data_IF_143250961608
#
_entry.id   IF_143250961608
#
_cell.length_a   1.000
_cell.length_b   1.000
_cell.length_c   1.000
_cell.angle_alpha   90.00
_cell.angle_beta   90.00
_cell.angle_gamma   90.00
#
_symmetry.space_group_name_H-M   'P 1'
#
loop_
_entity.id
_entity.type
_entity.pdbx_description
1 polymer ?
#
# COMPACT_ATOMS: atom_id res chain seq x y z
N UNK A 1 52.77 28.25 -19.46
CA UNK A 1 53.06 27.09 -18.57
C UNK A 1 52.60 26.97 -17.38
N UNK A 2 51.38 25.92 -16.93
CA UNK A 2 51.27 26.21 -15.10
C UNK A 2 51.50 25.44 -14.40
N UNK A 3 52.42 26.24 -13.18
CA UNK A 3 53.04 25.52 -12.21
C UNK A 3 52.39 24.34 -11.65
N UNK A 4 53.63 23.05 -11.61
CA UNK A 4 53.13 22.52 -10.85
C UNK A 4 52.48 21.90 -9.73
N UNK A 5 51.90 22.90 -9.02
CA UNK A 5 51.20 22.78 -7.60
C UNK A 5 49.82 23.46 -8.17
N UNK A 6 49.56 24.01 -9.71
CA UNK A 6 48.24 24.48 -9.87
C UNK A 6 47.76 23.04 -10.74
N UNK A 7 48.59 22.04 -11.35
CA UNK A 7 48.26 21.45 -11.96
C UNK A 7 47.97 20.19 -11.33
N UNK A 8 48.49 19.76 -10.22
CA UNK A 8 48.29 18.93 -9.42
C UNK A 8 46.74 19.13 -8.37
N UNK A 9 46.18 20.54 -8.57
CA UNK A 9 44.77 21.11 -7.54
C UNK A 9 43.93 20.30 -8.84
N UNK A 10 44.29 21.20 -9.96
CA UNK A 10 43.55 21.28 -11.39
C UNK A 10 43.13 18.83 -11.30
N UNK A 11 43.74 18.58 -11.36
CA UNK A 11 43.84 16.91 -11.32
C UNK A 11 43.03 16.38 -10.46
N UNK A 12 43.07 16.53 -8.94
CA UNK A 12 42.74 16.05 -7.56
C UNK A 12 41.09 16.91 -8.05
N UNK A 13 40.90 18.09 -8.39
CA UNK A 13 39.78 18.45 -8.18
C UNK A 13 38.70 17.99 -9.65
N UNK A 14 39.28 17.31 -11.13
CA UNK A 14 38.77 16.72 -11.93
C UNK A 14 38.10 15.33 -11.35
N UNK A 15 39.16 14.46 -10.17
CA UNK A 15 38.95 13.39 -10.11
C UNK A 15 38.03 13.31 -8.84
N UNK A 16 37.50 14.24 -8.18
CA UNK A 16 36.67 14.62 -7.54
C UNK A 16 35.59 14.68 -8.10
N UNK A 17 34.88 15.42 -9.06
CA UNK A 17 34.20 15.55 -9.88
C UNK A 17 33.71 14.16 -10.65
N UNK A 18 34.58 13.71 -11.20
CA UNK A 18 34.53 12.50 -11.65
C UNK A 18 33.64 11.24 -11.07
N UNK A 19 34.63 11.00 -9.64
CA UNK A 19 33.63 10.18 -8.51
C UNK A 19 32.56 10.61 -8.27
N UNK A 20 32.33 11.93 -8.25
CA UNK A 20 30.91 12.30 -8.01
C UNK A 20 29.86 11.99 -9.07
N UNK A 21 30.25 12.54 -10.60
CA UNK A 21 29.86 11.82 -11.45
C UNK A 21 29.17 10.21 -11.88
N UNK A 22 30.41 9.53 -11.26
CA UNK A 22 30.41 7.97 -11.53
C UNK A 22 28.76 7.59 -9.84
N UNK A 23 29.19 8.16 -9.25
CA UNK A 23 27.69 8.06 -8.16
C UNK A 23 26.62 8.65 -8.63
N UNK A 24 26.57 9.50 -9.63
CA UNK A 24 25.20 9.90 -10.11
C UNK A 24 24.49 8.99 -11.06
N UNK A 25 25.95 7.88 -11.37
CA UNK A 25 25.54 7.07 -12.70
C UNK A 25 24.52 5.60 -11.92
N UNK A 26 24.07 5.83 -11.76
CA UNK A 26 22.86 4.79 -12.09
C UNK A 26 22.59 3.90 -10.67
N UNK A 27 22.21 4.50 -9.90
CA UNK A 27 20.85 3.35 -9.07
C UNK A 27 19.70 3.59 -10.00
N UNK A 28 19.65 2.55 -10.83
CA UNK A 28 18.40 2.32 -11.67
C UNK A 28 17.89 1.30 -10.64
N UNK A 29 16.29 1.37 -10.04
CA UNK A 29 15.21 0.42 -10.16
C UNK A 29 15.03 -0.33 -11.26
N UNK A 30 15.59 -1.43 -11.49
CA UNK A 30 15.21 -2.27 -12.75
C UNK A 30 13.88 -2.43 -12.47
N UNK A 31 12.66 -2.33 -12.95
CA UNK A 31 11.57 -2.86 -12.85
C UNK A 31 11.88 -4.06 -13.95
N UNK A 32 11.86 -5.79 -13.31
CA UNK A 32 11.21 -6.68 -13.93
C UNK A 32 9.76 -6.82 -13.78
N UNK A 33 9.16 -7.56 -14.59
CA UNK A 33 8.23 -8.08 -14.22
C UNK A 33 7.26 -8.16 -13.30
N UNK A 34 6.07 -7.69 -13.02
CA UNK A 34 4.60 -8.08 -12.71
C UNK A 34 4.07 -9.48 -12.31
N UNK A 35 4.99 -9.59 -11.19
CA UNK A 35 4.61 -11.06 -10.01
C UNK A 35 5.44 -10.46 -8.51
N UNK A 36 5.10 -9.44 -8.09
CA UNK A 36 5.77 -8.82 -6.72
C UNK A 36 4.38 -8.26 -5.72
N UNK A 37 3.29 -8.53 -6.10
CA UNK A 37 2.31 -7.72 -5.46
C UNK A 37 1.87 -8.97 -4.07
N UNK A 38 1.90 -8.53 -2.72
CA UNK A 38 1.66 -9.13 -1.20
C UNK A 38 0.34 -9.43 -1.67
N UNK A 39 -0.40 -10.43 -1.62
CA UNK A 39 -1.68 -10.48 -1.48
C UNK A 39 -1.70 -11.03 0.12
N UNK A 40 -3.17 -10.45 0.67
CA UNK A 40 -3.45 -10.16 1.89
C UNK A 40 -4.64 -10.87 2.17
N UNK A 41 -5.28 -11.32 3.23
CA UNK A 41 -6.46 -10.92 3.76
C UNK A 41 -7.00 -9.98 5.23
N UNK A 42 -7.83 -8.83 4.42
CA UNK A 42 -7.72 -7.69 5.65
C UNK A 42 -8.50 -8.40 6.62
N UNK A 43 -7.55 -8.72 8.05
CA UNK A 43 -8.45 -9.44 8.71
C UNK A 43 -8.44 -8.24 10.39
N UNK A 44 -9.98 -8.70 10.88
CA UNK A 44 -10.19 -7.92 12.30
C UNK A 44 -9.97 -8.91 13.52
N UNK A 45 -8.55 -9.08 14.07
CA UNK A 45 -7.72 -9.53 14.98
C UNK A 45 -9.17 -10.02 16.03
N UNK A 46 -10.26 -9.19 16.27
CA UNK A 46 -11.03 -9.38 17.19
C UNK A 46 -11.86 -10.18 17.34
N UNK A 47 -12.44 -9.99 16.05
CA UNK A 47 -13.97 -10.84 15.46
C UNK A 47 -13.81 -11.67 14.74
N UNK A 48 -12.30 -12.29 14.04
CA UNK A 48 -11.83 -12.86 12.64
C UNK A 48 -12.54 -12.87 11.56
N UNK A 49 -12.99 -11.46 11.53
CA UNK A 49 -14.07 -10.98 10.13
C UNK A 49 -13.23 -10.36 9.02
N UNK A 50 -12.99 -10.45 7.94
CA UNK A 50 -12.20 -10.21 6.96
C UNK A 50 -13.14 -9.74 5.90
N UNK A 51 -12.26 -8.39 4.98
CA UNK A 51 -12.87 -7.52 4.46
C UNK A 51 -13.33 -7.96 2.97
N UNK A 52 -14.56 -8.28 2.50
CA UNK A 52 -14.97 -8.85 1.45
C UNK A 52 -15.42 -7.81 -0.05
N UNK A 53 -14.52 -7.60 -1.20
CA UNK A 53 -15.40 -7.37 -2.24
C UNK A 53 -17.05 -8.22 -2.56
N UNK A 54 -18.43 -7.59 -2.54
CA UNK A 54 -19.35 -7.53 -2.70
C UNK A 54 -19.66 -7.00 -3.97
N UNK A 55 -19.65 -5.51 -4.18
CA UNK A 55 -20.26 -5.03 -5.67
C UNK A 55 -19.17 -3.53 -5.72
N UNK A 56 -19.29 -2.97 -6.72
CA UNK A 56 -18.70 -2.13 -7.15
C UNK A 56 -19.49 -0.69 -6.51
N UNK A 57 -18.86 0.30 -5.87
CA UNK A 57 -19.10 1.46 -5.40
C UNK A 57 -19.77 1.38 -4.15
N UNK A 58 -19.93 0.00 -3.31
CA UNK A 58 -20.43 -0.08 -1.65
C UNK A 58 -19.76 -0.16 -0.90
N UNK A 59 -20.32 -0.15 0.40
CA UNK A 59 -19.57 -0.19 1.79
C UNK A 59 -19.00 -1.36 1.77
N UNK A 60 -17.81 -1.55 2.09
CA UNK A 60 -16.96 -3.07 2.09
C UNK A 60 -17.58 -3.48 3.17
N UNK A 61 -17.66 -4.92 3.40
CA UNK A 61 -18.67 -5.68 3.86
C UNK A 61 -17.70 -6.90 4.57
N UNK A 62 -17.85 -7.27 5.72
CA UNK A 62 -17.15 -8.70 6.34
C UNK A 62 -17.90 -9.72 6.30
N UNK A 63 -16.97 -10.34 6.07
CA UNK A 63 -17.37 -12.22 6.43
C UNK A 63 -16.20 -12.97 7.39
N UNK A 64 -17.04 -14.07 7.33
CA UNK A 64 -15.77 -15.36 8.17
C UNK A 64 -14.89 -15.09 6.90
N UNK A 65 -13.33 -14.87 7.57
CA UNK A 65 -12.43 -15.45 6.84
C UNK A 65 -12.15 -16.51 6.06
N UNK A 66 -11.79 -16.68 4.87
CA UNK A 66 -11.58 -18.16 4.19
C UNK A 66 -10.13 -17.65 3.56
N UNK A 67 -9.22 -18.78 3.39
CA UNK A 67 -7.88 -18.42 3.39
C UNK A 67 -7.84 -18.03 1.55
N UNK A 68 -8.54 -18.93 0.92
CA UNK A 68 -8.67 -19.17 -0.57
C UNK A 68 -9.52 -18.66 -1.37
N UNK A 69 -10.41 -17.46 -0.65
CA UNK A 69 -11.64 -16.59 -1.16
C UNK A 69 -11.13 -15.27 -1.78
N UNK A 70 -10.75 -15.54 -3.25
CA UNK A 70 -10.15 -14.46 -4.08
C UNK A 70 -11.28 -12.96 -3.84
N UNK A 71 -12.28 -13.10 -3.12
CA UNK A 71 -12.94 -11.81 -3.01
C UNK A 71 -12.59 -11.03 -2.23
N UNK A 72 -12.07 -11.91 -0.67
CA UNK A 72 -11.34 -11.63 0.52
C UNK A 72 -10.10 -11.00 0.38
N UNK A 73 -9.27 -11.33 -0.31
CA UNK A 73 -7.77 -11.16 -0.92
C UNK A 73 -7.70 -10.05 -1.52
N UNK A 74 -6.46 -9.24 -1.38
CA UNK A 74 -6.39 -7.91 -1.48
C UNK A 74 -4.31 -7.93 -1.93
N UNK A 75 -4.42 -7.19 -3.30
CA UNK A 75 -3.15 -6.47 -3.22
C UNK A 75 -3.05 -5.67 -2.08
N UNK A 76 -1.19 -5.77 -1.95
CA UNK A 76 -0.68 -4.55 -1.31
C UNK A 76 0.66 -4.25 -1.54
N UNK A 77 0.82 -2.86 -2.24
CA UNK A 77 1.80 -2.14 -2.41
C UNK A 77 3.30 -2.83 -1.14
N UNK A 78 4.25 -3.63 -2.20
CA UNK A 78 5.43 -3.62 -1.58
C UNK A 78 6.22 -2.30 -1.11
N UNK A 79 6.18 -1.53 -1.59
CA UNK A 79 6.76 -0.03 -1.39
C UNK A 79 5.62 1.08 -1.23
N UNK A 80 5.72 1.59 0.28
CA UNK A 80 4.99 2.80 0.59
C UNK A 80 3.60 3.12 0.66
N UNK A 81 2.92 4.29 0.54
CA UNK A 81 1.81 4.56 0.57
C UNK A 81 1.07 3.89 -0.92
N UNK A 82 -0.01 3.66 -0.84
CA UNK A 82 -0.73 2.11 -1.62
C UNK A 82 -2.24 2.25 -1.46
N UNK A 83 -2.60 1.71 -3.13
CA UNK A 83 -4.16 1.22 -2.84
C UNK A 83 -4.28 -0.61 -2.40
N UNK A 84 -5.04 -0.82 -1.47
CA UNK A 84 -5.50 -2.19 -1.71
C UNK A 84 -6.40 -2.81 -2.69
N UNK A 85 -5.87 -3.19 -3.68
CA UNK A 85 -6.89 -3.45 -5.08
C UNK A 85 -7.02 -5.41 -4.55
N UNK A 86 -8.26 -5.36 -5.10
CA UNK A 86 -9.18 -6.73 -5.16
C UNK A 86 -8.54 -7.27 -6.00
N UNK A 87 -8.35 -8.91 -5.76
CA UNK A 87 -8.02 -9.94 -6.29
C UNK A 87 -8.99 -10.38 -7.43
N UNK A 88 -10.21 -10.64 -6.95
CA UNK A 88 -11.11 -11.01 -7.81
C UNK A 88 -11.36 -10.14 -8.90
N UNK A 89 -11.41 -8.79 -8.78
CA UNK A 89 -11.86 -8.07 -9.90
C UNK A 89 -10.61 -6.32 -9.26
N UNK A 90 -9.63 -6.88 -10.54
CA UNK A 90 -8.31 -5.56 -9.98
C UNK A 90 -8.60 -4.57 -10.22
N UNK A 91 -9.48 -4.21 -11.36
CA UNK A 91 -10.21 -2.26 -11.15
C UNK A 91 -10.63 -2.11 -9.58
N UNK A 92 -11.09 -3.16 -8.72
CA UNK A 92 -11.41 -2.73 -7.81
C UNK A 92 -10.52 -2.47 -6.83
N UNK A 93 -10.83 -1.32 -5.78
CA UNK A 93 -9.72 -0.87 -4.92
C UNK A 93 -10.57 -0.18 -3.33
N UNK A 94 -9.53 -0.77 -2.32
CA UNK A 94 -10.13 0.33 -0.77
C UNK A 94 -10.35 1.69 -1.23
N UNK A 95 -11.29 2.26 -1.10
CA UNK A 95 -11.35 3.57 -0.18
C UNK A 95 -12.15 4.22 0.89
N UNK A 96 -10.94 5.49 1.49
CA UNK A 96 -11.91 5.51 2.93
C UNK A 96 -12.65 6.96 2.06
N UNK A 97 -13.95 7.22 2.63
CA UNK A 97 -14.91 8.24 1.99
C UNK A 97 -15.58 8.20 3.37
N UNK A 98 -15.69 9.66 4.09
CA UNK A 98 -15.92 10.03 5.45
C UNK A 98 -15.50 9.17 6.71
N UNK A 99 -16.77 8.09 7.31
CA UNK A 99 -16.22 7.58 8.33
C UNK A 99 -16.62 6.11 7.81
N UNK A 100 -16.30 5.73 6.40
CA UNK A 100 -16.51 4.16 5.91
C UNK A 100 -15.27 4.02 4.67
N UNK A 101 -15.31 2.43 4.79
CA UNK A 101 -15.00 2.31 3.73
C UNK A 101 -15.50 1.46 2.39
N UNK A 102 -15.27 1.51 1.29
CA UNK A 102 -16.19 1.83 -0.23
C UNK A 102 -15.13 0.86 -0.80
N UNK A 103 -15.69 -0.30 -2.21
CA UNK A 103 -15.12 -0.71 -2.49
C UNK A 103 -15.77 -0.09 -4.37
N UNK A 104 -14.52 0.39 -4.87
CA UNK A 104 -15.23 1.14 -5.90
C UNK A 104 -13.92 1.27 -7.36
N UNK A 105 -13.68 1.41 -8.15
CA UNK A 105 -12.77 1.63 -9.68
C UNK A 105 -11.66 1.82 -8.88
N UNK A 106 -10.27 1.42 -9.25
CA UNK A 106 -9.14 2.22 -9.20
C UNK A 106 -8.83 3.25 -9.55
N UNK A 107 -8.78 4.16 -9.33
CA UNK A 107 -8.26 5.77 -9.27
C UNK A 107 -7.35 6.54 -8.71
N UNK A 108 -6.16 7.32 -9.79
CA UNK A 108 -5.34 8.10 -8.96
C UNK A 108 -5.92 9.34 -7.79
N UNK A 109 -7.37 9.59 -7.95
CA UNK A 109 -7.87 10.73 -7.16
C UNK A 109 -8.52 10.21 -5.90
N UNK A 110 -8.07 8.72 -5.50
CA UNK A 110 -8.83 8.64 -4.32
C UNK A 110 -7.52 8.10 -3.40
N UNK A 111 -8.46 7.78 -2.14
CA UNK A 111 -7.56 7.65 -0.68
C UNK A 111 -6.43 6.24 -0.75
N UNK A 112 -5.16 6.98 -0.78
CA UNK A 112 -4.32 5.93 -0.23
C UNK A 112 -3.80 5.62 0.77
N UNK A 113 -3.74 4.12 1.39
CA UNK A 113 -3.65 3.39 2.51
C UNK A 113 -2.03 3.26 2.94
N UNK A 114 -1.89 3.40 4.29
CA UNK A 114 -0.55 2.84 4.38
C UNK A 114 -0.69 2.00 5.74
N UNK A 115 0.28 0.72 6.61
CA UNK A 115 0.16 -0.33 7.56
C UNK A 115 1.25 0.66 8.84
N UNK A 116 0.59 0.64 9.80
CA UNK A 116 1.94 1.09 10.74
C UNK A 116 1.46 0.36 11.70
N UNK A 117 3.07 -0.49 12.20
CA UNK A 117 3.06 -1.32 13.04
C UNK A 117 2.95 -0.93 14.42
N UNK A 118 1.74 -1.36 15.00
CA UNK A 118 1.42 -1.14 16.06
C UNK A 118 2.11 -2.33 17.45
N UNK A 119 2.35 -3.46 17.06
CA UNK A 119 3.12 -4.68 17.45
C UNK A 119 3.75 -5.51 16.64
N UNK A 120 4.41 -6.09 16.88
CA UNK A 120 5.39 -6.88 16.00
C UNK A 120 4.68 -8.15 15.27
N UNK A 121 3.23 -8.47 15.72
CA UNK A 121 2.44 -8.73 15.08
C UNK A 121 0.76 -8.21 14.53
N UNK A 122 0.63 -7.41 14.34
CA UNK A 122 0.23 -6.30 13.92
C UNK A 122 0.14 -4.95 13.56
N UNK A 123 -0.39 -4.87 12.66
CA UNK A 123 -0.08 -2.94 12.33
C UNK A 123 -1.89 -2.62 11.86
N UNK A 124 -2.13 -1.44 12.11
CA UNK A 124 -3.29 -0.90 11.78
C UNK A 124 -2.88 -0.32 10.21
N UNK A 125 -4.22 -0.30 9.44
CA UNK A 125 -4.34 0.09 8.34
C UNK A 125 -4.59 1.69 9.02
N UNK A 126 -4.04 2.83 8.32
CA UNK A 126 -4.05 4.14 7.87
C UNK A 126 -4.66 5.06 6.88
N UNK A 127 -5.32 5.60 7.19
CA UNK A 127 -5.31 6.57 5.78
C UNK A 127 -4.32 7.60 6.10
N UNK A 128 -3.35 7.83 5.11
CA UNK A 128 -1.84 8.56 4.32
C UNK A 128 -2.25 10.19 4.77
N UNK A 129 -3.98 10.58 4.71
CA UNK A 129 -4.19 11.95 4.60
C UNK A 129 -4.90 12.50 5.83
N UNK A 130 -4.83 11.62 6.90
CA UNK A 130 -5.79 11.79 7.98
C UNK A 130 -5.20 10.69 8.98
N UNK A 131 -3.76 10.66 9.33
CA UNK A 131 -2.65 9.72 9.75
C UNK A 131 -3.16 9.27 11.25
N UNK A 132 -3.98 10.37 11.81
CA UNK A 132 -4.84 10.03 13.31
C UNK A 132 -6.04 9.14 13.05
N UNK A 133 -6.33 8.37 12.35
CA UNK A 133 -7.69 7.89 12.12
C UNK A 133 -6.84 6.39 11.59
N UNK A 134 -7.29 5.33 12.11
CA UNK A 134 -7.26 4.11 11.92
C UNK A 134 -8.56 3.56 11.51
N UNK A 135 -8.38 2.33 10.79
CA UNK A 135 -9.35 1.36 10.02
C UNK A 135 -10.13 0.82 11.14
N UNK A 136 -10.85 0.46 11.64
CA UNK A 136 -11.78 -0.42 12.68
C UNK A 136 -13.15 -0.87 12.06
N UNK A 137 -13.94 -1.46 13.11
CA UNK A 137 -14.82 -1.80 13.13
C UNK A 137 -16.09 -0.96 13.75
N UNK A 138 -16.83 -0.12 13.29
CA UNK A 138 -17.94 0.07 14.09
C UNK A 138 -18.75 -0.88 14.67
N UNK A 139 -18.77 -0.55 15.68
CA UNK A 139 -19.93 -1.63 16.56
C UNK A 139 -21.71 -1.67 16.12
N UNK A 140 -21.47 -0.11 15.99
CA UNK A 140 -23.27 0.44 15.85
C UNK A 140 -23.63 -0.27 14.45
N UNK A 141 -22.88 -0.37 13.68
CA UNK A 141 -22.91 -0.73 12.57
C UNK A 141 -22.53 -1.99 11.80
N UNK A 142 -22.16 -3.16 12.91
CA UNK A 142 -21.64 -4.29 12.12
C UNK A 142 -22.92 -4.72 11.84
N UNK A 143 -24.24 -4.96 12.07
CA UNK A 143 -24.76 -5.73 11.26
C UNK A 143 -24.99 -5.58 10.01
N UNK A 144 -25.27 -3.97 9.57
CA UNK A 144 -25.30 -3.55 8.11
C UNK A 144 -23.86 -3.82 7.67
N UNK A 145 -22.77 -4.58 8.11
CA UNK A 145 -21.52 -3.94 7.04
C UNK A 145 -21.41 -6.30 7.06
N UNK A 146 -22.19 -6.99 8.00
CA UNK A 146 -22.13 -8.55 7.90
C UNK A 146 -22.31 -9.14 6.06
N UNK A 147 -21.46 -9.51 5.35
CA UNK A 147 -21.89 -10.37 4.26
C UNK A 147 -22.78 -11.63 4.60
N UNK A 148 -24.14 -11.97 4.31
CA UNK A 148 -24.93 -13.22 4.62
C UNK A 148 -24.80 -14.03 3.42
N UNK A 149 -23.91 -13.69 2.61
CA UNK A 149 -23.97 -14.62 1.18
C UNK A 149 -23.21 -15.95 1.56
N UNK A 150 -22.80 -16.16 2.97
CA UNK A 150 -21.58 -17.55 3.17
C UNK A 150 -22.57 -18.62 4.07
N UNK A 151 -24.01 -18.69 4.53
CA UNK A 151 -24.89 -19.47 4.76
C UNK A 151 -24.87 -20.72 3.51
#
# INVERSE_FOLDING_TARGET
MLNSLSRNYIIKSLIIIFIYIIQIQNVYSKYFDKDNDLIVNILNVNTNLCIVYKEEDSIARLTNCVSDDLKQQWYVSEEGYGYYVNRYNTNICLFAEDDTILTSNCTENKTIMDTVSITEWSDAIINVSEPERCLGINKKFLEYTYDDENE
#
